data_IF_345402944180
#
_entry.id   IF_345402944180
#
_cell.length_a   1.000
_cell.length_b   1.000
_cell.length_c   1.000
_cell.angle_alpha   90.00
_cell.angle_beta   90.00
_cell.angle_gamma   90.00
#
_symmetry.space_group_name_H-M   'P 1'
#
loop_
_entity.id
_entity.type
_entity.pdbx_description
1 polymer ?
#
# COMPACT_ATOMS: atom_id res chain seq x y z
N UNK A 1 -12.56 -8.61 -11.22
CA UNK A 1 -12.97 -7.99 -9.80
C UNK A 1 -11.97 -7.36 -8.74
N UNK A 2 -11.71 -6.53 -8.53
CA UNK A 2 -10.31 -6.67 -7.66
C UNK A 2 -10.63 -6.64 -6.05
N UNK A 3 -9.80 -7.36 -5.80
CA UNK A 3 -9.55 -7.99 -4.27
C UNK A 3 -9.36 -7.13 -3.65
N UNK A 4 -9.21 -6.65 -2.70
CA UNK A 4 -8.92 -5.67 -2.04
C UNK A 4 -8.84 -6.04 -0.22
N UNK A 5 -7.35 -6.22 -0.09
CA UNK A 5 -7.12 -6.46 1.18
C UNK A 5 -6.04 -5.38 2.21
N UNK A 6 -6.44 -5.21 3.54
CA UNK A 6 -6.06 -4.60 4.29
C UNK A 6 -5.32 -5.00 5.21
N UNK A 7 -4.08 -4.41 5.73
CA UNK A 7 -3.21 -5.32 6.79
C UNK A 7 -3.66 -4.61 7.99
N UNK A 8 -3.45 -5.41 9.37
CA UNK A 8 -3.50 -5.29 10.24
C UNK A 8 -2.66 -3.44 10.92
N UNK A 9 -1.61 -3.96 10.81
CA UNK A 9 -1.04 -2.65 10.92
C UNK A 9 -1.50 -1.10 10.24
N UNK A 10 -2.06 -1.51 8.78
CA UNK A 10 -3.13 -0.35 7.94
C UNK A 10 -4.28 -0.06 9.03
N UNK A 11 -5.01 -1.12 9.30
CA UNK A 11 -6.32 -0.99 10.02
C UNK A 11 -6.22 -0.21 11.65
N UNK A 12 -5.03 -0.32 12.09
CA UNK A 12 -4.30 0.10 13.27
C UNK A 12 -4.03 1.46 13.37
N UNK A 13 -3.18 1.93 11.75
CA UNK A 13 -3.06 3.33 11.98
C UNK A 13 -4.37 3.92 11.58
N UNK A 14 -5.09 3.78 10.57
CA UNK A 14 -6.31 4.71 10.10
C UNK A 14 -7.29 4.40 11.61
N UNK A 15 -7.33 3.66 12.54
CA UNK A 15 -7.91 4.06 14.17
C UNK A 15 -7.15 4.70 14.86
N UNK A 16 -5.77 4.99 15.29
CA UNK A 16 -4.73 6.21 15.82
C UNK A 16 -4.83 7.54 15.05
N UNK A 17 -5.14 7.44 13.19
CA UNK A 17 -4.91 8.49 13.14
C UNK A 17 -6.55 9.13 12.42
N UNK A 18 -7.74 8.87 13.36
CA UNK A 18 -9.31 9.00 13.22
C UNK A 18 -9.60 10.32 12.18
N UNK A 19 -8.51 11.72 12.84
CA UNK A 19 -9.02 12.90 12.45
C UNK A 19 -9.21 12.97 10.72
N UNK A 20 -8.06 12.41 10.03
CA UNK A 20 -7.51 12.24 8.42
C UNK A 20 -8.01 10.84 8.07
N UNK A 21 -9.51 9.85 8.81
CA UNK A 21 -9.79 8.94 8.05
C UNK A 21 -10.79 8.85 6.90
N UNK A 22 -11.62 9.96 6.62
CA UNK A 22 -12.07 10.21 5.42
C UNK A 22 -11.33 10.63 4.45
N UNK A 23 -10.26 11.57 4.36
CA UNK A 23 -9.00 11.43 3.15
C UNK A 23 -8.32 10.12 3.15
N UNK A 24 -7.86 9.43 3.90
CA UNK A 24 -7.36 7.99 3.48
C UNK A 24 -8.44 7.06 2.85
N UNK A 25 -9.66 7.44 3.36
CA UNK A 25 -10.68 6.23 2.73
C UNK A 25 -11.00 6.72 0.79
N UNK A 26 -11.24 7.90 0.79
CA UNK A 26 -10.84 8.78 -0.19
C UNK A 26 -9.63 7.96 -1.20
N UNK A 27 -8.72 8.08 -0.68
CA UNK A 27 -7.51 8.08 -1.29
C UNK A 27 -7.18 6.56 -1.75
N UNK A 28 -7.71 5.61 -1.17
CA UNK A 28 -7.85 4.42 -0.76
C UNK A 28 -9.17 4.08 -2.49
N UNK A 29 -10.12 4.46 -2.21
CA UNK A 29 -10.56 4.36 -3.01
C UNK A 29 -10.20 4.84 -4.93
N UNK A 30 -9.72 5.80 -4.57
CA UNK A 30 -9.13 6.77 -5.97
C UNK A 30 -7.40 5.29 -6.27
N UNK A 31 -6.91 4.98 -5.46
CA UNK A 31 -6.28 3.97 -5.38
C UNK A 31 -6.52 2.88 -5.76
N UNK A 32 -7.80 2.11 -5.77
CA UNK A 32 -8.23 1.08 -6.17
C UNK A 32 -8.53 1.13 -7.59
N UNK A 33 -9.23 2.07 -8.20
CA UNK A 33 -9.65 2.70 -9.32
C UNK A 33 -8.35 2.62 -10.26
N UNK A 34 -6.93 3.38 -9.65
CA UNK A 34 -6.21 3.12 -10.53
C UNK A 34 -4.63 3.08 -9.55
N UNK A 35 -4.06 1.97 -9.24
CA UNK A 35 -3.16 1.32 -8.61
C UNK A 35 -1.61 1.59 -9.05
N UNK A 36 -1.58 2.15 -10.27
CA UNK A 36 -0.06 1.97 -11.04
C UNK A 36 0.06 3.57 -11.19
N UNK A 37 -1.24 4.59 -11.71
CA UNK A 37 -1.06 5.94 -12.06
C UNK A 37 -1.15 6.76 -10.75
N UNK A 38 -1.67 6.39 -9.65
CA UNK A 38 -1.82 7.08 -8.78
C UNK A 38 -0.39 6.82 -7.63
N UNK A 39 0.27 5.99 -7.67
CA UNK A 39 1.37 5.40 -6.42
C UNK A 39 2.55 5.75 -7.68
N UNK A 40 3.90 6.06 -6.45
CA UNK A 40 5.20 6.09 -6.89
C UNK A 40 6.11 4.57 -6.58
N UNK A 41 6.58 4.11 -7.40
CA UNK A 41 7.03 3.11 -6.83
C UNK A 41 8.11 2.86 -6.37
N UNK A 42 8.32 2.21 -5.40
CA UNK A 42 9.58 2.26 -4.22
C UNK A 42 10.64 1.53 -4.19
N UNK A 43 11.86 1.87 -4.01
CA UNK A 43 13.03 1.44 -3.83
C UNK A 43 13.68 0.68 -2.92
N UNK A 44 14.92 -0.01 -3.15
CA UNK A 44 15.67 -0.45 -2.20
C UNK A 44 14.94 -1.38 -1.25
N UNK A 45 15.20 -1.31 0.18
CA UNK A 45 14.08 -2.59 0.36
C UNK A 45 12.50 -2.56 0.95
N UNK A 46 12.05 -1.56 0.37
CA UNK A 46 10.60 -1.32 -0.24
C UNK A 46 10.25 -1.55 -1.41
N UNK A 47 11.19 -2.44 -2.46
CA UNK A 47 11.04 -3.01 -3.90
C UNK A 47 9.97 -3.51 -3.99
N UNK A 48 8.75 -3.33 -4.83
CA UNK A 48 7.69 -3.90 -4.80
C UNK A 48 6.59 -3.25 -4.16
N UNK A 49 6.97 -2.17 -3.39
CA UNK A 49 5.70 -1.36 -2.59
C UNK A 49 5.11 -0.30 -4.11
N UNK A 50 4.32 0.12 -3.64
CA UNK A 50 3.98 1.97 -3.98
C UNK A 50 3.57 2.65 -2.69
N UNK A 51 4.21 4.12 -3.13
CA UNK A 51 3.63 5.05 -1.67
C UNK A 51 2.55 6.03 -2.75
N UNK A 52 1.61 6.40 -2.27
CA UNK A 52 0.90 7.30 -2.18
C UNK A 52 0.84 8.45 -1.46
N UNK A 53 0.66 10.13 -1.42
CA UNK A 53 0.58 11.16 -0.71
C UNK A 53 -1.43 10.81 -0.13
N UNK A 54 -1.18 10.83 0.80
CA UNK A 54 -2.70 11.66 1.42
C UNK A 54 -2.97 12.80 1.73
N UNK A 55 -2.17 13.65 2.40
CA UNK A 55 -2.25 14.58 2.88
C UNK A 55 -1.16 15.40 3.90
N UNK A 56 -0.82 16.54 3.38
CA UNK A 56 0.47 17.01 4.30
C UNK A 56 1.81 15.57 4.24
N UNK A 57 2.41 15.07 5.54
CA UNK A 57 3.59 14.41 5.28
C UNK A 57 2.61 12.70 5.63
N UNK A 58 1.33 12.74 5.42
CA UNK A 58 0.85 11.10 5.44
C UNK A 58 1.18 10.83 3.88
N UNK A 59 1.28 9.41 4.33
CA UNK A 59 1.49 8.36 2.86
C UNK A 59 0.77 6.78 3.15
N UNK A 60 0.38 6.62 2.10
CA UNK A 60 0.33 4.94 1.95
C UNK A 60 0.85 4.52 1.22
N UNK A 61 1.33 3.20 2.26
CA UNK A 61 2.26 2.17 1.43
C UNK A 61 1.23 0.96 1.08
N UNK A 62 1.28 0.46 -0.37
CA UNK A 62 0.17 -0.49 -0.51
C UNK A 62 1.25 -1.50 -1.60
N UNK A 63 0.61 -2.90 -1.75
CA UNK A 63 0.99 -3.37 -3.03
C UNK A 63 0.30 -4.04 -4.34
N UNK A 64 0.60 -3.76 -5.02
CA UNK A 64 -0.59 -4.15 -6.37
C UNK A 64 0.29 -5.61 -6.79
N UNK A 65 -0.87 -6.77 -6.66
CA UNK A 65 -0.07 -8.03 -6.63
C UNK A 65 0.60 -8.46 -8.80
N UNK A 66 -0.28 -7.67 -9.02
CA UNK A 66 -0.36 -8.23 -10.75
C UNK A 66 1.12 -7.17 -10.80
N UNK A 67 1.55 -6.01 -10.52
CA UNK A 67 2.33 -5.53 -10.98
C UNK A 67 3.82 -5.85 -10.32
N UNK A 68 3.58 -6.37 -8.96
CA UNK A 68 4.95 -7.35 -8.35
C UNK A 68 5.18 -8.45 -8.89
N UNK A 69 4.23 -9.20 -9.21
CA UNK A 69 5.00 -10.35 -9.95
C UNK A 69 5.33 -9.94 -11.61
N UNK A 70 4.33 -9.00 -11.89
CA UNK A 70 5.15 -8.69 -13.94
C UNK A 70 6.79 -8.17 -13.83
N UNK A 71 6.67 -7.66 -12.85
CA UNK A 71 8.67 -7.35 -12.35
C UNK A 71 8.82 -7.85 -11.88
N UNK A 72 8.71 -9.57 -11.33
CA UNK A 72 9.40 -10.01 -10.65
C UNK A 72 10.23 -9.45 -8.86
N UNK A 73 8.96 -8.72 -8.57
CA UNK A 73 9.38 -7.70 -7.29
C UNK A 73 9.20 -9.10 -6.14
N UNK A 74 7.77 -9.89 -6.32
CA UNK A 74 7.38 -10.92 -5.71
C UNK A 74 8.44 -11.56 -4.86
N UNK A 75 9.73 -11.93 -5.58
CA UNK A 75 10.71 -12.53 -5.03
C UNK A 75 11.55 -12.06 -3.72
N UNK A 76 11.07 -10.69 -3.90
CA UNK A 76 12.25 -9.43 -3.20
C UNK A 76 10.94 -9.33 -1.85
N UNK A 77 9.45 -9.48 -2.14
CA UNK A 77 8.35 -8.90 -1.02
C UNK A 77 8.55 -10.51 -0.53
N UNK A 78 8.66 -11.39 -0.85
CA UNK A 78 8.46 -12.43 -0.21
C UNK A 78 6.61 -12.77 0.60
N UNK A 79 6.05 -12.36 -0.32
CA UNK A 79 4.51 -12.42 0.53
C UNK A 79 4.64 -13.93 1.38
N UNK A 80 4.08 -14.36 2.39
CA UNK A 80 3.73 -15.87 2.62
C UNK A 80 2.50 -16.00 1.58
N UNK A 81 1.88 -15.61 1.30
CA UNK A 81 0.57 -15.81 0.80
C UNK A 81 0.42 -15.11 -0.91
N UNK A 82 1.56 -15.28 -1.15
CA UNK A 82 1.64 -15.15 -3.03
C UNK A 82 1.37 -15.98 -3.97
N UNK A 83 1.48 -17.31 -3.83
CA UNK A 83 1.14 -17.97 -4.58
C UNK A 83 -0.64 -18.08 -4.88
N UNK A 84 -1.17 -18.23 -3.48
CA UNK A 84 -2.57 -18.11 -3.62
C UNK A 84 -3.48 -16.92 -3.69
N UNK A 85 -2.95 -15.77 -4.39
CA UNK A 85 -3.49 -14.30 -4.30
C UNK A 85 -3.32 -14.39 -5.73
N UNK A 86 -4.37 -14.03 -6.14
CA UNK A 86 -4.67 -13.48 -7.86
C UNK A 86 -3.75 -11.97 -7.97
N UNK A 87 -3.42 -11.40 -9.42
CA UNK A 87 -2.96 -11.21 -9.64
C UNK A 87 -3.98 -9.36 -9.86
N UNK A 88 -5.17 -8.97 -9.96
CA UNK A 88 -6.07 -8.32 -9.55
C UNK A 88 -6.23 -8.31 -7.93
N UNK A 89 -5.21 -7.95 -7.19
CA UNK A 89 -5.57 -7.86 -5.77
C UNK A 89 -4.68 -6.23 -5.35
N UNK A 90 -5.03 -5.97 -4.60
CA UNK A 90 -4.03 -4.77 -3.95
C UNK A 90 -3.98 -4.79 -2.30
N UNK A 91 -2.83 -4.67 -1.95
CA UNK A 91 -2.52 -5.01 -0.42
C UNK A 91 -2.23 -3.51 -0.32
N UNK A 92 -3.48 -3.20 1.02
CA UNK A 92 -2.80 -1.80 1.96
C UNK A 92 -1.90 -2.08 2.97
N UNK A 93 -0.93 -1.53 3.40
CA UNK A 93 0.13 -2.18 3.93
C UNK A 93 0.37 -1.36 5.54
N UNK A 94 0.18 -0.33 4.92
CA UNK A 94 0.45 0.66 6.14
C UNK A 94 0.28 2.54 5.62
N UNK A 95 -0.43 3.07 6.86
CA UNK A 95 -0.74 4.61 6.39
C UNK A 95 -0.24 5.65 7.69
N UNK A 96 0.52 6.19 7.41
CA UNK A 96 1.12 7.02 8.04
C UNK A 96 1.90 8.38 8.05
N UNK A 97 2.51 9.20 9.02
CA UNK A 97 3.87 10.34 8.50
C UNK A 97 4.97 9.36 8.01
N UNK A 98 5.07 10.20 7.02
CA UNK A 98 6.68 9.92 5.94
C UNK A 98 7.55 9.18 6.74
N UNK A 99 7.79 9.58 7.88
CA UNK A 99 8.84 9.22 8.91
C UNK A 99 8.48 7.89 9.53
N UNK A 100 7.36 7.88 9.88
CA UNK A 100 6.71 6.71 10.91
C UNK A 100 6.87 5.53 9.79
N UNK A 101 6.06 5.67 8.45
CA UNK A 101 5.95 4.73 7.17
C UNK A 101 7.02 3.77 6.90
N UNK A 102 8.29 4.70 6.74
CA UNK A 102 9.72 4.15 6.84
C UNK A 102 10.26 3.79 7.63
N UNK A 103 9.91 3.67 8.87
CA UNK A 103 10.81 2.88 10.12
C UNK A 103 11.44 3.80 10.51
N UNK A 104 11.31 5.38 9.97
CA UNK A 104 12.41 5.87 11.09
C UNK A 104 11.60 6.36 12.38
N UNK A 105 12.41 6.10 13.21
CA UNK A 105 12.43 6.56 14.52
C UNK A 105 13.37 7.75 15.07
#
# INVERSE_FOLDING_TARGET
>A
MMDVRFEKAFLKAVKKHAGIKKQIEQKVLQIIEHPVELGEPLKGNFRGFYSCPVKKSFIIIYLYCGICRKKGDDIAVACADCAETGDETIKFVIVGPHDAAYGKK
#
